data_IF_138072707361
#
_entry.id   IF_138072707361
#
_cell.length_a   1.000
_cell.length_b   1.000
_cell.length_c   1.000
_cell.angle_alpha   90.00
_cell.angle_beta   90.00
_cell.angle_gamma   90.00
#
_symmetry.space_group_name_H-M   'P 1'
#
loop_
_entity.id
_entity.type
_entity.pdbx_description
1 polymer ?
#
# COMPACT_ATOMS: atom_id res chain seq x y z
N UNK A 1 -18.98 -37.50 84.75
CA UNK A 1 -18.23 -35.70 84.48
C UNK A 1 -17.46 -36.16 82.70
N UNK A 2 -18.65 -35.73 81.80
CA UNK A 2 -18.03 -36.09 80.08
C UNK A 2 -18.00 -35.03 79.61
N UNK A 3 -16.65 -35.38 79.45
CA UNK A 3 -15.59 -34.08 78.15
C UNK A 3 -16.71 -34.12 76.54
N UNK A 4 -16.95 -32.69 76.40
CA UNK A 4 -16.94 -32.92 74.57
C UNK A 4 -16.16 -32.19 74.05
N UNK A 5 -15.15 -32.87 73.14
CA UNK A 5 -14.70 -32.17 72.39
C UNK A 5 -15.24 -31.60 71.30
N UNK A 6 -15.04 -30.28 71.19
CA UNK A 6 -15.67 -29.39 70.20
C UNK A 6 -14.31 -29.60 68.99
N UNK A 7 -14.84 -30.40 67.76
CA UNK A 7 -13.68 -30.70 66.60
C UNK A 7 -14.34 -28.96 65.85
N UNK A 8 -13.50 -27.80 65.57
CA UNK A 8 -13.65 -26.94 64.59
C UNK A 8 -13.01 -27.41 62.94
N UNK A 9 -14.05 -27.31 62.55
CA UNK A 9 -13.70 -27.99 60.70
C UNK A 9 -13.30 -26.39 60.20
N UNK A 10 -11.83 -26.30 60.00
CA UNK A 10 -11.42 -25.08 59.13
C UNK A 10 -11.74 -25.28 57.78
N UNK A 11 -12.84 -24.74 57.12
CA UNK A 11 -13.34 -24.61 55.73
C UNK A 11 -12.14 -24.06 55.01
N UNK A 12 -11.42 -24.66 54.31
CA UNK A 12 -10.61 -23.63 53.43
C UNK A 12 -11.45 -23.56 51.87
N UNK A 13 -11.93 -21.85 51.62
CA UNK A 13 -11.98 -21.73 50.84
C UNK A 13 -11.69 -21.72 50.05
N UNK A 14 -11.07 -22.41 48.65
CA UNK A 14 -9.90 -22.36 47.70
C UNK A 14 -11.04 -21.58 46.72
N UNK A 15 -10.80 -19.80 46.62
CA UNK A 15 -10.98 -19.20 45.15
C UNK A 15 -10.23 -18.89 44.67
N UNK A 16 -10.93 -19.91 43.63
CA UNK A 16 -10.86 -20.32 42.09
C UNK A 16 -11.08 -18.30 41.46
N UNK A 17 -9.95 -17.80 41.96
CA UNK A 17 -9.54 -16.24 41.01
C UNK A 17 -9.29 -17.05 39.40
N UNK A 18 -10.81 -17.14 38.87
CA UNK A 18 -10.92 -16.80 37.79
C UNK A 18 -10.38 -15.86 36.82
N UNK A 19 -8.90 -15.61 36.29
CA UNK A 19 -7.80 -15.15 35.80
C UNK A 19 -8.70 -14.49 34.42
N UNK A 20 -9.73 -13.96 34.24
CA UNK A 20 -10.29 -13.47 32.71
C UNK A 20 -9.00 -12.57 31.85
N UNK A 21 -8.19 -13.83 31.29
CA UNK A 21 -7.61 -12.98 30.68
C UNK A 21 -7.80 -11.69 29.88
N UNK A 22 -7.80 -10.62 30.38
CA UNK A 22 -7.91 -9.41 29.64
C UNK A 22 -7.92 -9.60 28.29
N UNK A 23 -8.98 -9.84 27.16
CA UNK A 23 -8.70 -9.72 25.75
C UNK A 23 -7.65 -8.32 25.46
N UNK A 24 -6.55 -9.06 24.69
CA UNK A 24 -5.38 -8.74 24.48
C UNK A 24 -6.17 -7.65 22.66
N UNK A 25 -5.77 -6.25 22.85
CA UNK A 25 -6.22 -5.73 21.90
C UNK A 25 -5.84 -6.39 20.51
N UNK A 26 -6.61 -6.36 19.60
CA UNK A 26 -6.52 -6.92 18.05
C UNK A 26 -5.63 -6.08 17.74
N UNK A 27 -4.83 -6.57 16.69
CA UNK A 27 -3.60 -6.01 15.94
C UNK A 27 -4.46 -5.64 14.87
N UNK A 28 -4.12 -4.74 14.52
CA UNK A 28 -4.98 -3.95 13.13
C UNK A 28 -4.24 -3.68 11.98
N UNK A 29 -4.48 -4.31 10.62
CA UNK A 29 -3.18 -4.21 9.26
C UNK A 29 -4.48 -3.75 8.42
N UNK A 30 -4.26 -2.32 7.58
CA UNK A 30 -4.95 -1.79 7.03
C UNK A 30 -4.23 -1.06 5.78
N UNK A 31 -5.10 -2.51 4.45
CA UNK A 31 -3.90 -2.11 2.90
C UNK A 31 -4.68 -1.25 2.33
N UNK A 32 -4.10 -0.60 1.72
CA UNK A 32 -4.19 0.49 0.83
C UNK A 32 -3.88 0.56 -0.62
N UNK A 33 -4.55 0.34 -1.45
CA UNK A 33 -4.34 0.22 -2.99
C UNK A 33 -4.35 1.52 -3.34
N UNK A 34 -3.38 1.69 -4.62
CA UNK A 34 -2.72 3.26 -5.48
C UNK A 34 -3.77 2.83 -6.74
N UNK A 35 -4.41 3.79 -7.47
CA UNK A 35 -5.18 3.33 -8.72
C UNK A 35 -6.00 2.15 -8.49
N UNK A 36 -6.23 1.21 -8.01
CA UNK A 36 -6.73 0.00 -7.88
C UNK A 36 -8.62 0.45 -8.12
N UNK A 37 -9.02 -0.19 -8.98
CA UNK A 37 -10.70 0.03 -9.03
C UNK A 37 -11.46 -0.83 -8.69
N UNK A 38 -12.59 -0.73 -8.43
CA UNK A 38 -14.21 -1.25 -7.59
C UNK A 38 -14.01 -2.96 -8.71
N UNK A 39 -13.68 -2.85 -9.60
CA UNK A 39 -14.01 -4.34 -10.63
C UNK A 39 -12.72 -4.82 -11.08
N UNK A 40 -11.41 -4.70 -9.95
CA UNK A 40 -10.37 -5.45 -10.59
C UNK A 40 -9.98 -6.51 -9.61
N UNK A 41 -11.18 -7.30 -8.58
CA UNK A 41 -11.26 -7.85 -7.80
C UNK A 41 -12.10 -8.63 -8.16
N UNK A 42 -11.67 -10.58 -8.32
CA UNK A 42 -13.29 -11.53 -8.52
C UNK A 42 -13.45 -11.64 -7.59
N UNK A 43 -13.89 -11.38 -6.82
CA UNK A 43 -15.23 -11.32 -5.32
C UNK A 43 -16.07 -10.06 -5.93
N UNK A 44 -15.52 -8.86 -6.92
CA UNK A 44 -16.39 -8.14 -7.36
C UNK A 44 -16.55 -8.04 -8.73
N UNK A 45 -16.19 -9.50 -9.32
CA UNK A 45 -16.78 -9.61 -10.77
C UNK A 45 -15.72 -9.63 -11.79
N UNK A 46 -14.48 -9.41 -11.45
CA UNK A 46 -12.93 -9.24 -12.49
C UNK A 46 -13.48 -11.20 -12.78
N UNK A 47 -13.11 -11.00 -14.19
CA UNK A 47 -12.95 -12.34 -15.00
C UNK A 47 -11.63 -12.36 -15.55
N UNK A 48 -10.76 -11.44 -15.88
CA UNK A 48 -9.39 -11.49 -16.38
C UNK A 48 -8.16 -11.47 -15.62
N UNK A 49 -8.58 -11.08 -14.44
CA UNK A 49 -7.23 -10.59 -13.53
C UNK A 49 -7.58 -12.05 -11.73
N UNK A 50 -6.74 -12.95 -11.46
CA UNK A 50 -7.10 -13.85 -10.48
C UNK A 50 -6.29 -13.00 -9.24
N UNK A 51 -7.21 -13.35 -8.43
CA UNK A 51 -7.28 -12.78 -7.05
C UNK A 51 -7.57 -13.57 -5.76
N UNK A 52 -7.45 -14.82 -5.49
CA UNK A 52 -7.55 -15.83 -5.22
C UNK A 52 -7.90 -15.87 -3.25
N UNK A 53 -6.15 -14.91 -2.88
CA UNK A 53 -5.85 -14.63 -1.95
C UNK A 53 -6.92 -13.32 -1.17
N UNK A 54 -7.09 -12.03 -1.40
CA UNK A 54 -7.92 -11.20 -1.70
C UNK A 54 -9.17 -11.91 -1.06
N UNK A 55 -9.60 -12.78 -2.15
CA UNK A 55 -11.21 -13.60 -1.91
C UNK A 55 -11.46 -14.06 -1.16
N UNK A 56 -10.47 -14.51 -0.21
CA UNK A 56 -9.89 -15.63 1.01
C UNK A 56 -10.44 -14.91 1.85
N UNK A 57 -9.93 -13.63 2.20
CA UNK A 57 -10.25 -12.85 3.04
C UNK A 57 -11.82 -11.99 2.92
N UNK A 58 -12.35 -11.87 1.47
CA UNK A 58 -13.81 -11.14 1.58
C UNK A 58 -14.44 -12.87 2.08
N UNK A 59 -14.09 -14.12 1.58
CA UNK A 59 -14.78 -15.20 1.99
C UNK A 59 -15.08 -15.29 3.71
N UNK A 60 -14.01 -14.90 4.51
CA UNK A 60 -14.40 -15.24 6.13
C UNK A 60 -14.23 -13.75 6.58
N UNK A 61 -14.88 -12.98 6.20
CA UNK A 61 -15.12 -11.58 6.40
C UNK A 61 -16.16 -10.56 5.98
N UNK A 62 -16.34 -9.49 5.91
CA UNK A 62 -17.53 -8.53 5.20
C UNK A 62 -16.73 -7.82 4.54
N UNK A 63 -17.79 -7.99 2.93
CA UNK A 63 -17.75 -7.46 1.78
C UNK A 63 -18.22 -6.27 1.88
N UNK A 64 -18.12 -4.94 1.70
CA UNK A 64 -18.79 -3.72 2.05
C UNK A 64 -19.05 -3.22 0.49
N UNK A 65 -20.31 -3.33 0.38
CA UNK A 65 -20.32 -2.77 -1.38
C UNK A 65 -20.83 -1.44 -1.58
N UNK A 66 -20.81 -0.60 -0.12
CA UNK A 66 -21.27 1.05 0.00
C UNK A 66 -19.72 1.65 0.81
N UNK A 67 -18.55 1.60 0.63
CA UNK A 67 -17.37 2.29 0.80
C UNK A 67 -16.70 2.80 0.05
N UNK A 68 -16.77 4.20 -0.05
CA UNK A 68 -16.32 5.18 -0.54
C UNK A 68 -14.97 6.05 -0.02
N UNK A 69 -14.13 6.42 -0.95
CA UNK A 69 -12.80 7.36 -0.34
C UNK A 69 -13.20 8.76 -0.50
N UNK A 70 -12.44 9.34 -0.01
CA UNK A 70 -12.38 11.32 0.70
C UNK A 70 -12.21 11.84 -0.87
N UNK A 71 -11.68 11.73 -1.73
CA UNK A 71 -11.14 11.98 -2.78
C UNK A 71 -10.23 11.26 -3.77
N UNK A 72 -10.51 11.61 -5.31
CA UNK A 72 -10.30 10.87 -6.69
C UNK A 72 -9.24 10.59 -6.88
N UNK A 73 -8.07 11.30 -5.56
CA UNK A 73 -6.58 11.43 -5.91
C UNK A 73 -5.69 11.10 -5.14
N UNK A 74 -4.42 10.75 -5.28
CA UNK A 74 -4.37 9.60 -4.15
C UNK A 74 -3.78 10.90 -2.68
N UNK A 75 -2.66 12.12 -2.93
CA UNK A 75 -2.49 12.45 -1.69
C UNK A 75 -3.52 13.37 -0.77
N UNK A 76 -4.89 13.98 -1.48
CA UNK A 76 -5.87 14.21 -0.58
C UNK A 76 -6.59 12.98 -0.25
N UNK A 77 -6.74 12.14 -0.67
CA UNK A 77 -7.58 10.95 -0.17
C UNK A 77 -7.16 10.38 0.91
N UNK A 78 -6.00 9.93 0.18
CA UNK A 78 -4.94 9.33 1.75
C UNK A 78 -4.87 11.08 3.14
N UNK A 79 -5.09 12.03 3.06
CA UNK A 79 -5.07 13.07 4.07
C UNK A 79 -6.15 12.56 4.49
N UNK A 80 -7.18 12.81 4.03
CA UNK A 80 -8.67 12.27 4.69
C UNK A 80 -8.73 10.87 4.97
N UNK A 81 -8.23 9.75 5.07
CA UNK A 81 -8.38 8.41 5.36
C UNK A 81 -7.60 8.62 6.66
N UNK A 82 -6.39 9.70 6.60
CA UNK A 82 -5.04 9.49 8.03
C UNK A 82 -6.18 10.72 9.11
N UNK A 83 -6.52 11.60 8.72
CA UNK A 83 -6.96 12.83 9.30
C UNK A 83 -8.48 12.09 10.23
N UNK A 84 -9.33 11.31 9.44
CA UNK A 84 -11.01 11.41 9.57
C UNK A 84 -12.03 12.66 8.80
N UNK A 85 -11.11 13.24 8.14
CA UNK A 85 -11.76 14.98 8.16
C UNK A 85 -12.16 14.62 6.46
N UNK A 86 -13.37 15.46 6.41
CA UNK A 86 -14.03 15.26 5.11
C UNK A 86 -12.97 16.26 4.21
N UNK A 87 -13.38 16.10 2.67
CA UNK A 87 -12.58 16.84 1.65
C UNK A 87 -12.42 18.44 1.66
N UNK A 88 -13.65 18.91 2.23
CA UNK A 88 -13.65 20.39 2.23
C UNK A 88 -12.95 20.87 3.79
N UNK A 89 -12.60 19.78 4.58
CA UNK A 89 -12.13 20.53 5.56
C UNK A 89 -10.32 19.49 5.77
N UNK A 90 -10.48 18.70 4.85
CA UNK A 90 -8.48 18.52 4.62
C UNK A 90 -7.69 19.43 4.72
N UNK A 91 -6.32 19.21 4.97
CA UNK A 91 -5.37 19.71 4.77
C UNK A 91 -4.84 20.04 3.46
N UNK A 92 -4.71 18.67 2.94
CA UNK A 92 -4.01 18.67 1.13
C UNK A 92 -5.21 18.10 0.78
N UNK A 93 -5.51 18.98 -0.29
CA UNK A 93 -6.45 18.49 -1.36
C UNK A 93 -6.62 18.59 -3.15
N UNK A 94 -5.20 18.66 -3.24
CA UNK A 94 -4.34 18.47 -4.55
C UNK A 94 -2.76 17.58 -4.44
N UNK A 95 -2.61 16.95 -5.46
CA UNK A 95 -1.36 16.09 -5.34
C UNK A 95 -0.21 17.02 -5.61
N UNK A 96 -0.26 18.50 -4.90
CA UNK A 96 0.33 19.45 -5.00
C UNK A 96 1.79 19.24 -3.98
N UNK A 97 2.90 19.55 -4.67
CA UNK A 97 4.15 19.99 -4.58
C UNK A 97 4.87 21.30 -4.37
N UNK A 98 5.81 21.25 -3.56
CA UNK A 98 6.00 23.08 -3.37
C UNK A 98 6.94 23.34 -4.03
N UNK A 99 6.87 23.83 -5.51
CA UNK A 99 7.43 24.25 -6.43
C UNK A 99 8.63 25.91 -5.96
N UNK A 100 8.70 26.27 -4.99
CA UNK A 100 9.39 27.23 -4.39
C UNK A 100 10.57 26.67 -3.77
N UNK A 101 11.05 24.90 -3.45
CA UNK A 101 11.81 24.56 -3.10
C UNK A 101 12.94 23.81 -4.26
N UNK A 102 12.96 24.30 -5.60
CA UNK A 102 13.59 24.67 -6.59
C UNK A 102 13.28 23.24 -7.83
N UNK A 103 14.32 22.56 -8.20
CA UNK A 103 14.17 21.25 -9.12
C UNK A 103 13.31 20.41 -8.98
N UNK A 104 11.91 20.51 -7.88
CA UNK A 104 10.88 19.37 -7.86
C UNK A 104 10.53 18.53 -8.90
N UNK A 105 10.76 18.31 -10.05
CA UNK A 105 10.18 17.63 -10.68
C UNK A 105 11.26 16.79 -11.93
N UNK A 106 12.12 17.14 -11.05
CA UNK A 106 13.32 16.55 -11.53
C UNK A 106 13.72 15.04 -10.94
N UNK A 107 13.89 14.19 -11.26
CA UNK A 107 14.51 13.06 -10.43
C UNK A 107 15.72 12.91 -9.53
N UNK A 108 16.70 13.58 -11.23
CA UNK A 108 18.26 13.88 -10.56
C UNK A 108 18.19 14.66 -9.70
N UNK A 109 17.39 15.87 -9.54
CA UNK A 109 17.72 16.58 -8.77
C UNK A 109 17.02 16.06 -7.17
N UNK A 110 16.14 15.53 -7.15
CA UNK A 110 15.56 14.61 -6.12
C UNK A 110 16.62 14.03 -5.65
N UNK A 111 17.55 13.05 -6.46
CA UNK A 111 18.73 12.22 -6.32
C UNK A 111 19.58 12.94 -5.00
N UNK A 112 20.11 13.89 -6.16
CA UNK A 112 20.74 14.83 -5.05
C UNK A 112 21.03 15.62 -3.96
N UNK A 113 19.80 16.16 -3.68
CA UNK A 113 18.86 16.63 -2.92
C UNK A 113 17.56 16.34 -2.11
N UNK A 114 17.83 15.58 -1.55
CA UNK A 114 16.31 14.63 -0.62
C UNK A 114 15.24 16.24 -0.57
N UNK A 115 15.89 17.08 -0.38
CA UNK A 115 14.45 18.35 0.19
C UNK A 115 13.83 18.65 -0.78
N UNK A 116 13.96 18.15 -1.88
CA UNK A 116 13.48 18.73 -3.07
C UNK A 116 12.00 17.29 -3.44
N UNK A 117 11.97 16.51 -2.75
CA UNK A 117 10.93 15.46 -2.77
C UNK A 117 10.14 15.70 -1.75
N UNK A 118 8.69 15.32 -2.10
CA UNK A 118 7.24 15.04 -1.50
C UNK A 118 6.72 16.10 -1.50
N UNK A 119 5.60 15.83 -1.28
CA UNK A 119 4.36 16.68 -1.39
C UNK A 119 4.15 17.60 0.04
N UNK A 120 2.89 18.43 -0.12
CA UNK A 120 2.59 19.50 0.75
C UNK A 120 2.61 18.80 2.38
N UNK A 121 3.57 19.24 3.14
CA UNK A 121 3.22 18.61 4.64
C UNK A 121 1.83 18.76 5.37
N UNK A 122 1.34 17.20 6.02
CA UNK A 122 0.52 17.80 6.91
C UNK A 122 1.30 18.39 8.49
N UNK A 123 0.17 19.31 8.76
CA UNK A 123 0.99 20.14 10.14
C UNK A 123 0.86 19.29 11.38
N UNK A 124 2.07 20.09 11.72
CA UNK A 124 1.97 19.52 13.59
C UNK A 124 0.81 19.71 14.24
N UNK A 125 0.96 18.70 14.82
CA UNK A 125 -0.24 18.78 16.07
C UNK A 125 -1.69 17.60 15.17
N UNK A 126 -1.52 17.48 13.94
CA UNK A 126 -2.61 17.05 13.19
C UNK A 126 -2.50 15.65 13.92
N UNK A 127 -4.49 15.53 14.01
CA UNK A 127 -4.62 13.97 14.34
C UNK A 127 -5.07 13.21 13.76
N UNK A 128 -3.92 12.30 13.44
CA UNK A 128 -3.92 11.32 12.29
C UNK A 128 -4.46 9.89 13.25
N UNK A 129 -4.84 8.95 12.27
CA UNK A 129 -4.66 7.33 12.47
C UNK A 129 -3.63 6.81 13.34
N UNK A 130 -2.27 7.33 12.63
CA UNK A 130 -1.27 6.92 13.48
C UNK A 130 -0.59 7.15 15.02
N UNK A 131 -1.12 8.46 15.33
CA UNK A 131 -1.39 9.04 16.29
C UNK A 131 -2.14 8.57 17.51
N UNK A 132 -3.68 8.14 16.69
CA UNK A 132 -4.26 8.03 17.57
C UNK A 132 -4.22 6.51 17.92
N UNK A 133 -3.30 5.61 17.16
CA UNK A 133 -3.06 4.22 17.61
C UNK A 133 -2.15 3.90 18.34
N UNK A 134 -1.13 4.80 18.66
CA UNK A 134 0.03 5.15 19.19
C UNK A 134 -0.49 5.50 20.52
N UNK A 135 -1.56 6.99 21.13
CA UNK A 135 -1.65 6.86 22.04
C UNK A 135 -2.49 5.75 23.06
N UNK A 136 -3.41 5.09 21.66
CA UNK A 136 -4.06 3.75 22.02
C UNK A 136 -3.38 2.38 22.40
N UNK A 137 -2.03 2.96 22.50
CA UNK A 137 -1.18 1.95 22.88
C UNK A 137 -0.29 0.70 22.06
N UNK A 138 -0.66 0.97 20.86
CA UNK A 138 -0.44 0.25 19.82
C UNK A 138 1.21 0.24 18.69
N UNK A 139 1.78 -0.04 18.79
CA UNK A 139 3.51 -0.37 17.83
C UNK A 139 2.91 0.26 16.68
N UNK A 140 3.05 1.10 15.73
CA UNK A 140 2.92 1.54 14.35
C UNK A 140 3.54 1.55 13.24
N UNK A 141 3.30 1.13 12.25
CA UNK A 141 3.98 0.84 11.67
C UNK A 141 3.58 1.57 9.94
N UNK A 142 4.39 2.32 9.18
CA UNK A 142 3.53 2.52 8.10
C UNK A 142 4.58 1.98 6.72
N UNK A 143 4.09 0.49 5.50
CA UNK A 143 4.96 0.48 4.52
C UNK A 143 4.61 1.10 3.18
N UNK A 144 5.13 1.68 2.26
CA UNK A 144 4.83 1.49 0.97
C UNK A 144 4.90 3.67 0.71
N UNK A 145 4.05 3.96 0.33
CA UNK A 145 3.84 5.26 -0.78
C UNK A 145 3.17 6.52 0.38
N UNK A 146 3.95 6.99 1.35
CA UNK A 146 3.58 8.47 1.76
C UNK A 146 2.88 9.07 1.73
N UNK A 147 3.58 10.21 0.69
CA UNK A 147 3.28 11.51 -0.39
C UNK A 147 2.15 12.78 0.59
N UNK A 148 2.74 12.88 1.81
CA UNK A 148 1.85 13.98 2.43
C UNK A 148 2.93 14.78 3.46
N UNK A 149 4.20 14.96 3.22
CA UNK A 149 5.18 15.74 3.23
C UNK A 149 6.54 15.51 3.04
N UNK A 150 7.68 15.95 3.08
CA UNK A 150 8.82 16.28 2.77
C UNK A 150 9.83 15.87 3.34
N UNK A 151 10.77 15.42 3.16
CA UNK A 151 11.85 15.14 4.09
C UNK A 151 12.49 16.17 4.96
N UNK A 152 12.14 16.36 6.33
CA UNK A 152 12.61 17.31 7.51
C UNK A 152 11.45 18.15 7.82
N UNK A 153 10.44 17.99 7.03
CA UNK A 153 9.30 18.65 7.19
C UNK A 153 8.44 17.66 8.44
N UNK A 154 7.23 18.87 8.93
CA UNK A 154 5.98 18.29 9.67
C UNK A 154 5.31 16.81 9.31
N UNK A 155 5.30 17.07 7.75
CA UNK A 155 4.34 15.87 7.49
C UNK A 155 5.14 14.56 6.94
N UNK A 156 6.00 14.68 7.92
CA UNK A 156 7.26 12.51 7.83
C UNK A 156 6.19 11.99 8.42
N UNK A 157 6.43 10.30 8.03
CA UNK A 157 5.43 9.30 8.69
C UNK A 157 6.11 9.39 10.15
N UNK A 158 7.54 9.29 10.83
CA UNK A 158 7.75 9.45 12.37
C UNK A 158 7.21 10.64 12.84
N UNK A 159 6.57 11.94 12.25
CA UNK A 159 6.03 12.93 12.79
C UNK A 159 4.40 12.98 12.97
N UNK A 160 4.31 12.07 12.13
CA UNK A 160 2.52 11.93 12.01
C UNK A 160 1.70 10.36 12.79
N UNK A 161 2.99 10.24 13.69
CA UNK A 161 2.51 8.60 14.93
C UNK A 161 2.70 7.49 14.15
N UNK A 162 3.74 6.97 13.04
CA UNK A 162 4.07 6.14 12.68
C UNK A 162 5.71 5.92 13.49
N UNK A 163 5.55 4.69 14.03
CA UNK A 163 7.00 4.86 15.18
C UNK A 163 8.31 3.93 13.60
N UNK A 164 7.52 3.17 12.79
CA UNK A 164 8.35 2.95 11.90
C UNK A 164 7.56 3.30 10.38
N UNK A 165 8.67 3.10 9.38
CA UNK A 165 8.15 3.52 8.24
C UNK A 165 9.35 3.12 7.21
N UNK A 166 9.06 2.30 6.45
CA UNK A 166 9.80 1.95 4.74
C UNK A 166 9.08 2.38 3.98
N UNK A 167 9.46 2.99 2.82
CA UNK A 167 9.00 3.18 1.84
C UNK A 167 9.17 4.01 0.63
N UNK A 168 8.31 5.01 0.20
CA UNK A 168 8.27 5.80 -1.13
C UNK A 168 8.10 7.23 0.15
N UNK A 169 8.80 8.26 0.71
CA UNK A 169 8.21 9.64 0.69
C UNK A 169 7.30 10.55 -0.33
N UNK A 170 7.74 10.27 -1.71
CA UNK A 170 7.32 11.09 -2.57
C UNK A 170 6.85 10.62 -3.68
N UNK A 171 5.35 11.07 -3.79
CA UNK A 171 4.73 10.17 -4.72
C UNK A 171 4.99 9.96 -6.27
N UNK A 172 5.96 10.78 -6.49
CA UNK A 172 6.51 11.19 -8.34
C UNK A 172 7.48 10.07 -7.96
N UNK A 173 8.28 9.42 -7.11
CA UNK A 173 8.93 8.92 -6.85
C UNK A 173 8.57 7.22 -7.19
N UNK A 174 7.33 7.11 -6.33
CA UNK A 174 6.01 6.07 -6.70
C UNK A 174 5.58 5.38 -7.47
N UNK A 175 6.03 6.21 -8.97
CA UNK A 175 5.59 6.35 -10.26
C UNK A 175 6.48 5.39 -11.07
N UNK A 176 8.06 4.71 -10.40
CA UNK A 176 8.67 3.83 -10.40
C UNK A 176 8.91 2.66 -9.65
N UNK A 177 8.75 1.48 -10.02
CA UNK A 177 9.11 0.18 -8.87
C UNK A 177 10.11 -0.61 -8.65
N UNK A 178 11.10 0.51 -9.53
CA UNK A 178 13.09 0.40 -9.21
C UNK A 178 13.13 2.05 -9.17
N UNK A 179 12.96 2.38 -7.78
CA UNK A 179 13.72 3.74 -7.39
C UNK A 179 14.98 3.37 -7.39
N UNK A 180 15.80 4.42 -7.24
CA UNK A 180 17.57 4.35 -6.63
C UNK A 180 17.35 4.37 -5.38
N UNK A 181 16.30 4.43 -4.60
CA UNK A 181 16.72 4.39 -3.25
C UNK A 181 14.73 4.69 -2.36
N UNK A 182 14.68 4.27 -1.48
CA UNK A 182 13.47 3.86 -0.37
C UNK A 182 14.13 4.63 0.82
N UNK A 183 13.15 5.35 1.45
CA UNK A 183 13.36 5.67 2.84
C UNK A 183 12.83 4.92 4.46
N UNK A 184 13.95 4.08 5.29
CA UNK A 184 13.64 4.13 6.56
C UNK A 184 13.58 5.68 7.14
N UNK A 185 12.60 5.10 7.95
CA UNK A 185 12.26 6.83 8.54
C UNK A 185 12.55 7.87 7.75
N UNK A 186 13.94 8.33 9.03
CA UNK A 186 13.96 9.45 7.45
C UNK A 186 15.68 9.68 7.11
N UNK A 187 15.81 8.42 6.80
CA UNK A 187 16.81 7.90 6.23
C UNK A 187 16.92 7.15 4.71
N UNK A 188 17.64 7.88 3.61
CA UNK A 188 17.54 6.79 2.58
C UNK A 188 18.12 5.59 2.31
N UNK A 189 17.86 4.44 2.17
CA UNK A 189 18.35 3.42 1.70
C UNK A 189 18.46 3.53 0.13
N UNK A 190 19.79 2.98 -0.39
CA UNK A 190 19.97 3.33 -1.76
C UNK A 190 19.84 2.04 -2.39
N UNK A 191 19.39 1.84 -3.54
CA UNK A 191 19.25 0.67 -4.12
C UNK A 191 20.46 0.42 -5.39
N UNK A 192 20.17 -0.70 -5.92
CA UNK A 192 21.67 -1.12 -7.03
C UNK A 192 20.36 -0.63 -8.08
N UNK A 193 19.66 0.40 -8.29
CA UNK A 193 18.82 0.74 -9.68
C UNK A 193 19.84 2.57 -9.90
N UNK A 194 19.46 2.20 -11.51
CA UNK A 194 19.39 3.28 -12.23
C UNK A 194 18.51 4.58 -11.52
N UNK A 195 18.75 5.84 -11.78
CA UNK A 195 18.30 7.17 -11.70
C UNK A 195 17.26 6.85 -13.39
N UNK A 196 16.07 6.89 -13.15
CA UNK A 196 14.91 6.78 -14.58
C UNK A 196 13.66 7.58 -13.95
N UNK A 197 13.94 8.51 -15.04
CA UNK A 197 12.46 9.39 -14.90
C UNK A 197 11.51 8.59 -15.38
N UNK A 198 10.50 8.26 -14.43
CA UNK A 198 9.27 7.48 -15.35
C UNK A 198 8.17 8.42 -16.48
N UNK A 199 8.13 9.90 -16.42
CA UNK A 199 7.52 10.15 -16.94
C UNK A 199 8.74 10.84 -18.54
N UNK A 200 10.10 11.11 -18.53
CA UNK A 200 10.70 11.13 -19.32
C UNK A 200 11.94 9.89 -19.87
N UNK A 201 11.40 9.06 -19.51
CA UNK A 201 12.12 7.82 -20.21
C UNK A 201 11.39 7.55 -21.31
N UNK A 202 11.68 6.95 -22.44
CA UNK A 202 10.89 6.36 -23.45
C UNK A 202 12.23 5.71 -24.18
N UNK A 203 11.43 4.57 -25.40
CA UNK A 203 11.98 3.86 -25.72
C UNK A 203 13.39 4.56 -27.00
N UNK A 204 14.07 3.50 -26.95
CA UNK A 204 15.40 4.22 -27.79
C UNK A 204 14.58 4.00 -29.02
N UNK A 205 15.69 5.29 -29.68
CA UNK A 205 15.59 5.73 -31.24
C UNK A 205 15.91 5.04 -32.31
N UNK A 206 14.55 4.39 -32.59
CA UNK A 206 14.76 3.43 -33.88
C UNK A 206 14.41 1.64 -33.22
N UNK A 207 14.27 2.12 -31.98
CA UNK A 207 13.76 0.42 -31.36
C UNK A 207 12.67 -0.51 -31.72
N UNK A 208 12.09 -1.35 -32.28
CA UNK A 208 10.92 -1.88 -32.52
C UNK A 208 10.34 -2.81 -31.36
N UNK A 209 9.37 -1.16 -31.04
CA UNK A 209 7.94 -1.66 -29.90
C UNK A 209 7.57 -2.99 -29.95
N UNK A 210 7.48 -3.51 -30.64
CA UNK A 210 7.15 -5.46 -30.92
C UNK A 210 8.25 -6.13 -30.36
N UNK A 211 9.48 -5.72 -29.78
CA UNK A 211 10.54 -6.66 -29.76
C UNK A 211 10.75 -6.47 -27.84
N UNK A 212 10.26 -7.33 -27.33
CA UNK A 212 10.32 -7.35 -26.04
C UNK A 212 12.01 -6.48 -25.25
N UNK A 213 13.26 -6.98 -26.21
CA UNK A 213 14.47 -6.39 -26.22
C UNK A 213 14.41 -4.87 -25.65
N UNK A 214 13.55 -4.33 -26.54
CA UNK A 214 13.31 -2.94 -26.29
C UNK A 214 12.78 -1.97 -25.13
N UNK A 215 12.18 -3.04 -24.37
CA UNK A 215 11.78 -2.86 -23.17
C UNK A 215 12.91 -3.01 -21.61
N UNK A 216 13.88 -4.02 -21.56
CA UNK A 216 14.90 -4.91 -21.00
C UNK A 216 15.30 -3.39 -19.82
N UNK A 217 15.55 -2.33 -20.74
CA UNK A 217 16.13 -1.14 -19.50
C UNK A 217 14.93 -0.57 -18.25
N UNK A 218 13.73 -0.86 -18.85
CA UNK A 218 12.38 -0.70 -17.57
C UNK A 218 12.71 -1.38 -16.31
N UNK A 219 13.41 -2.43 -16.36
CA UNK A 219 13.30 -3.37 -15.42
C UNK A 219 14.74 -3.47 -14.67
N UNK A 220 15.11 -3.38 -13.59
CA UNK A 220 16.18 -3.26 -12.86
C UNK A 220 16.25 -4.13 -11.96
N UNK A 221 17.37 -3.99 -11.02
CA UNK A 221 17.62 -5.03 -9.46
C UNK A 221 16.87 -5.01 -8.73
N UNK A 222 16.50 -4.35 -8.10
CA UNK A 222 15.75 -3.83 -6.89
C UNK A 222 14.06 -3.47 -6.84
N UNK A 223 13.21 -4.92 -7.18
CA UNK A 223 11.98 -4.71 -6.82
C UNK A 223 11.34 -3.75 -6.11
N UNK A 224 10.55 -2.62 -5.49
CA UNK A 224 10.38 -1.93 -4.42
C UNK A 224 9.49 -2.65 -3.87
N UNK A 225 8.70 -2.91 -4.10
CA UNK A 225 7.66 -3.70 -3.46
C UNK A 225 8.12 -5.08 -2.41
N UNK A 226 8.90 -5.90 -3.25
CA UNK A 226 9.59 -6.90 -2.72
C UNK A 226 9.79 -6.68 -1.23
N UNK A 227 10.98 -5.28 -1.44
CA UNK A 227 11.69 -4.52 -0.17
C UNK A 227 10.86 -4.26 0.96
N UNK A 228 9.77 -3.55 0.04
CA UNK A 228 8.67 -2.89 0.92
C UNK A 228 7.82 -4.09 2.07
N UNK A 229 7.85 -4.97 1.60
CA UNK A 229 6.98 -6.45 1.19
C UNK A 229 7.83 -7.13 3.28
N UNK A 230 9.12 -7.29 2.46
CA UNK A 230 9.82 -7.83 3.69
C UNK A 230 10.36 -7.13 4.95
N UNK A 231 10.19 -5.71 4.55
CA UNK A 231 10.56 -5.00 5.66
C UNK A 231 9.16 -4.91 6.60
N UNK A 232 7.92 -4.81 6.23
CA UNK A 232 6.87 -5.23 7.01
C UNK A 232 6.72 -6.52 7.43
N UNK A 233 6.88 -7.70 6.66
CA UNK A 233 6.94 -8.99 7.61
C UNK A 233 8.00 -8.71 8.69
N UNK A 234 9.04 -7.54 8.80
CA UNK A 234 10.07 -8.35 9.78
C UNK A 234 9.56 -7.31 10.72
N UNK A 235 8.62 -6.25 10.24
CA UNK A 235 8.24 -5.27 11.51
C UNK A 235 7.10 -6.16 12.15
N UNK A 236 6.25 -7.03 11.61
CA UNK A 236 5.27 -7.99 12.38
C UNK A 236 6.15 -8.78 13.24
N UNK A 237 7.37 -9.78 12.76
CA UNK A 237 7.93 -10.35 13.44
C UNK A 237 8.95 -9.51 14.90
N UNK A 238 9.07 -8.55 14.71
CA UNK A 238 9.40 -7.73 15.96
C UNK A 238 8.44 -7.28 16.94
N UNK A 239 6.92 -7.16 16.50
CA UNK A 239 5.95 -6.54 16.90
C UNK A 239 5.17 -7.58 17.57
N UNK A 240 5.39 -9.32 17.55
CA UNK A 240 4.18 -10.00 17.62
C UNK A 240 3.76 -10.01 18.96
N UNK A 241 4.46 -9.67 19.96
CA UNK A 241 4.05 -10.10 21.90
C UNK A 241 3.15 -8.83 21.72
N UNK A 242 3.22 -7.64 21.15
CA UNK A 242 2.25 -6.41 21.67
C UNK A 242 1.49 -6.19 20.21
N UNK A 243 0.00 -5.44 20.54
CA UNK A 243 -0.76 -4.84 19.56
C UNK A 243 -0.02 -3.87 18.69
N UNK A 244 0.13 -4.38 17.44
CA UNK A 244 0.43 -3.17 16.38
C UNK A 244 -0.65 -3.12 15.33
N UNK A 245 -0.71 -1.38 14.82
CA UNK A 245 -1.05 -1.04 13.73
C UNK A 245 -0.18 -0.79 12.40
N UNK A 246 -0.30 -1.45 11.58
CA UNK A 246 0.09 -1.80 10.65
C UNK A 246 -0.82 -1.51 9.21
N UNK A 247 0.09 -0.27 8.53
CA UNK A 247 -0.84 0.36 7.40
C UNK A 247 0.18 0.31 6.08
N UNK A 248 -0.36 -0.82 5.36
CA UNK A 248 0.55 -0.87 3.88
C UNK A 248 0.16 -0.20 2.51
N UNK A 249 0.37 0.78 2.67
CA UNK A 249 0.19 1.63 1.13
C UNK A 249 0.91 1.33 0.06
N UNK A 250 0.55 0.16 -0.47
CA UNK A 250 1.24 -0.01 -1.59
C UNK A 250 1.26 0.60 -2.93
N UNK A 251 2.32 0.85 -3.44
CA UNK A 251 1.96 1.78 -4.90
C UNK A 251 1.12 0.94 -5.83
N UNK A 252 1.34 -0.13 -5.60
CA UNK A 252 0.17 -1.04 -6.85
C UNK A 252 -1.09 -0.79 -6.57
N UNK A 253 -1.99 -1.23 -7.96
CA UNK A 253 -1.24 -1.01 -9.65
C UNK A 253 -1.19 0.40 -10.47
N UNK A 254 -0.89 0.71 -9.52
CA UNK A 254 -0.66 2.70 -10.00
C UNK A 254 0.56 2.25 -11.17
N UNK A 255 0.46 3.39 -12.44
CA UNK A 255 1.22 3.24 -13.55
C UNK A 255 2.62 3.76 -12.77
N UNK A 256 4.06 3.62 -13.17
CA UNK A 256 3.80 2.90 -14.70
C UNK A 256 3.75 1.15 -14.76
N UNK A 257 3.51 0.78 -15.58
CA UNK A 257 3.54 -1.19 -15.54
C UNK A 257 4.61 -1.44 -15.33
N UNK A 258 4.81 -1.83 -14.35
CA UNK A 258 6.27 -2.95 -13.91
C UNK A 258 5.82 -4.09 -13.09
N UNK A 259 5.84 -4.99 -13.49
CA UNK A 259 5.62 -6.32 -12.21
C UNK A 259 6.42 -7.71 -12.76
N UNK A 260 6.79 -8.17 -11.41
CA UNK A 260 7.49 -9.67 -11.79
C UNK A 260 7.76 -10.15 -12.51
N UNK A 261 8.29 -10.76 -13.28
CA UNK A 261 8.25 -11.01 -14.86
C UNK A 261 7.48 -12.85 -15.07
N UNK A 262 7.78 -13.77 -13.93
CA UNK A 262 6.77 -14.31 -13.99
C UNK A 262 5.10 -14.51 -13.74
N UNK A 263 4.92 -13.06 -13.46
CA UNK A 263 3.37 -12.78 -13.10
C UNK A 263 3.00 -11.71 -14.98
N UNK A 264 3.96 -11.23 -15.23
CA UNK A 264 3.61 -10.75 -16.70
C UNK A 264 3.38 -11.72 -17.41
N UNK A 265 4.47 -12.87 -17.72
CA UNK A 265 4.95 -14.44 -18.80
C UNK A 265 3.11 -15.19 -18.41
N UNK A 266 2.87 -14.73 -16.91
CA UNK A 266 1.39 -16.17 -16.70
C UNK A 266 0.62 -15.11 -17.82
N UNK A 267 0.64 -13.98 -17.64
CA UNK A 267 -0.53 -12.97 -18.61
C UNK A 267 -0.61 -12.94 -19.89
N UNK A 268 0.65 -12.77 -20.12
CA UNK A 268 1.01 -12.95 -21.36
C UNK A 268 0.50 -14.39 -21.56
N UNK A 269 0.66 -15.69 -21.57
CA UNK A 269 0.17 -17.15 -21.93
C UNK A 269 -1.13 -17.12 -22.05
N UNK A 270 -1.68 -16.11 -21.15
CA UNK A 270 -3.22 -16.14 -20.96
C UNK A 270 -3.92 -15.18 -21.39
N UNK A 271 -3.34 -14.06 -22.62
CA UNK A 271 -4.35 -13.05 -23.14
C UNK A 271 -3.57 -12.76 -24.52
N UNK A 272 -2.56 -13.64 -24.63
CA UNK A 272 -1.89 -13.60 -25.95
C UNK A 272 -1.08 -12.21 -26.10
N UNK A 273 -0.41 -12.41 -27.63
CA UNK A 273 0.48 -11.18 -28.25
C UNK A 273 -0.73 -9.79 -27.75
N UNK A 274 -0.37 -8.62 -27.56
CA UNK A 274 -1.02 -7.51 -27.50
C UNK A 274 -0.74 -5.84 -28.10
N UNK A 275 -1.01 -4.52 -28.33
CA UNK A 275 -0.42 -3.84 -28.73
C UNK A 275 0.26 -3.34 -28.06
N UNK A 276 1.81 -2.61 -27.50
CA UNK A 276 2.79 -2.63 -27.17
C UNK A 276 2.01 -0.56 -26.67
N UNK A 277 2.53 -0.38 -25.30
CA UNK A 277 2.50 0.73 -24.75
C UNK A 277 3.55 1.62 -25.05
N UNK A 278 3.69 2.83 -25.85
CA UNK A 278 4.62 2.85 -26.08
C UNK A 278 5.46 4.80 -25.43
N UNK A 279 4.88 4.97 -24.31
CA UNK A 279 4.72 6.21 -23.65
C UNK A 279 3.91 7.36 -24.20
N UNK A 280 2.88 7.03 -24.75
CA UNK A 280 2.62 8.45 -25.81
C UNK A 280 1.43 9.08 -24.56
N UNK A 281 0.68 8.65 -23.78
CA UNK A 281 -0.04 8.80 -22.27
C UNK A 281 0.74 9.34 -20.95
N UNK A 282 2.07 9.17 -21.27
CA UNK A 282 2.83 9.44 -20.12
C UNK A 282 3.32 8.12 -19.59
N UNK A 283 4.03 8.30 -18.38
CA UNK A 283 4.87 7.20 -17.89
C UNK A 283 5.57 6.14 -18.93
N UNK A 284 5.97 5.44 -18.51
CA UNK A 284 7.09 4.22 -19.23
C UNK A 284 6.66 3.62 -19.96
N UNK A 285 7.26 3.39 -21.39
CA UNK A 285 6.46 2.27 -21.94
C UNK A 285 6.41 1.14 -21.24
N UNK A 286 5.76 0.22 -21.79
CA UNK A 286 5.10 -1.17 -21.44
C UNK A 286 4.96 -2.56 -22.88
N UNK A 287 6.08 -3.12 -23.00
CA UNK A 287 5.38 -4.32 -24.23
C UNK A 287 4.48 -4.87 -23.92
N UNK A 288 3.40 -5.10 -22.81
CA UNK A 288 2.46 -6.30 -22.37
C UNK A 288 1.70 -5.46 -21.21
N UNK A 289 0.94 -4.44 -21.94
CA UNK A 289 0.21 -3.49 -20.93
C UNK A 289 -0.61 -4.43 -20.12
N UNK A 290 -1.75 -5.23 -20.81
CA UNK A 290 -2.60 -5.50 -19.91
C UNK A 290 -1.87 -6.95 -19.28
N UNK A 291 -1.23 -7.48 -19.69
CA UNK A 291 -0.54 -8.72 -19.01
C UNK A 291 0.12 -8.17 -17.59
N UNK A 292 0.81 -7.12 -17.86
CA UNK A 292 1.39 -6.16 -16.48
C UNK A 292 0.36 -5.66 -15.54
N UNK A 293 -0.84 -5.02 -16.26
CA UNK A 293 -1.70 -4.54 -15.28
C UNK A 293 -2.04 -6.00 -14.56
N UNK A 294 -2.85 -6.88 -14.86
CA UNK A 294 -3.14 -8.21 -14.16
C UNK A 294 -2.26 -8.71 -13.51
N UNK A 295 -0.75 -8.81 -13.65
CA UNK A 295 0.33 -9.08 -13.28
C UNK A 295 0.70 -8.17 -11.71
N UNK A 296 0.36 -6.98 -11.85
CA UNK A 296 0.57 -6.04 -10.65
C UNK A 296 -0.53 -6.65 -9.58
N UNK A 297 -1.86 -6.88 -10.03
CA UNK A 297 -2.78 -7.26 -8.86
C UNK A 297 -2.40 -8.47 -8.49
N UNK A 298 -2.04 -9.83 -9.39
CA UNK A 298 -2.20 -10.81 -9.16
C UNK A 298 -0.70 -11.04 -8.07
N UNK A 299 0.39 -10.37 -8.78
CA UNK A 299 1.46 -10.11 -7.26
C UNK A 299 1.29 -9.82 -6.09
N UNK A 300 0.61 -8.59 -6.03
CA UNK A 300 -0.27 -8.21 -4.97
C UNK A 300 -1.17 -9.12 -3.89
N UNK A 301 -2.28 -9.70 -4.86
CA UNK A 301 -2.68 -10.96 -4.00
C UNK A 301 -1.64 -12.07 -3.24
N UNK A 302 -0.51 -12.23 -4.14
CA UNK A 302 0.31 -13.06 -3.61
C UNK A 302 1.03 -12.84 -2.22
N UNK A 303 1.12 -11.42 -2.08
CA UNK A 303 1.61 -11.14 -1.12
C UNK A 303 0.97 -10.64 -0.01
N UNK A 304 -0.13 -10.64 -0.10
CA UNK A 304 -2.13 -10.47 0.93
C UNK A 304 -1.54 -11.94 1.38
N UNK A 305 -1.96 -13.35 0.40
CA UNK A 305 -1.87 -14.43 0.87
C UNK A 305 -0.24 -15.14 1.80
N UNK A 306 1.06 -14.34 1.57
CA UNK A 306 1.91 -14.75 2.28
C UNK A 306 1.78 -14.59 3.33
N UNK A 307 1.37 -12.47 3.82
CA UNK A 307 0.65 -12.04 5.30
C UNK A 307 0.32 -12.77 6.00
N UNK A 308 -0.89 -13.54 5.26
CA UNK A 308 -2.30 -14.24 6.18
C UNK A 308 -1.34 -15.26 6.84
N UNK A 309 -0.71 -16.20 5.98
CA UNK A 309 0.23 -17.49 6.13
C UNK A 309 1.20 -16.94 7.27
N UNK A 310 2.06 -15.94 7.45
CA UNK A 310 2.29 -15.69 8.23
C UNK A 310 2.09 -15.12 9.79
N UNK A 311 0.90 -14.23 9.40
CA UNK A 311 0.17 -14.32 10.70
C UNK A 311 -0.94 -15.64 11.51
N UNK A 312 -0.64 -16.65 10.40
CA UNK A 312 -1.15 -18.10 11.05
C UNK A 312 0.04 -18.91 11.72
N UNK A 313 0.73 -18.22 10.76
CA UNK A 313 2.42 -19.12 11.63
C UNK A 313 2.40 -19.11 13.47
N UNK A 314 2.31 -17.61 12.69
CA UNK A 314 2.55 -16.62 14.48
C UNK A 314 1.14 -17.26 15.34
N UNK A 315 0.29 -17.50 15.22
CA UNK A 315 -0.91 -17.38 15.70
C UNK A 315 -1.53 -16.21 16.30
N UNK A 316 -1.50 -15.07 15.08
CA UNK A 316 -1.79 -13.79 14.96
C UNK A 316 -3.03 -13.65 14.77
N UNK A 317 -3.30 -14.45 13.43
CA UNK A 317 -4.48 -14.06 12.58
C UNK A 317 -5.44 -14.04 13.20
N UNK A 318 -5.99 -14.97 14.08
CA UNK A 318 -7.61 -14.38 14.90
C UNK A 318 -7.78 -13.64 15.74
N UNK A 319 -6.48 -12.95 16.20
CA UNK A 319 -6.76 -11.59 17.00
C UNK A 319 -6.09 -10.44 15.90
N UNK A 320 -6.09 -10.45 14.94
CA UNK A 320 -5.97 -9.46 13.47
C UNK A 320 -6.90 -9.30 13.15
N UNK A 321 -7.59 -7.67 13.14
CA UNK A 321 -8.59 -7.36 11.80
C UNK A 321 -7.91 -6.73 10.29
N UNK A 322 -8.03 -7.42 9.40
CA UNK A 322 -7.66 -6.88 8.15
C UNK A 322 -8.45 -6.00 7.17
N UNK A 323 -7.98 -4.84 7.15
CA UNK A 323 -8.92 -4.16 6.30
C UNK A 323 -8.06 -3.87 5.00
N UNK A 324 -9.13 -3.96 3.67
CA UNK A 324 -8.31 -4.20 2.45
C UNK A 324 -9.31 -3.13 1.17
N UNK A 325 -8.90 -1.55 1.08
CA UNK A 325 -9.45 -0.86 0.16
C UNK A 325 -8.18 -0.32 -0.81
N UNK A 326 -8.88 0.90 -1.74
CA UNK A 326 -7.78 1.81 -2.36
C UNK A 326 -8.18 2.99 -1.73
N UNK A 327 -7.66 3.78 -1.91
CA UNK A 327 -7.20 5.35 -2.25
C UNK A 327 -8.22 6.02 -3.62
N UNK A 328 -7.99 5.56 -4.03
CA UNK A 328 -9.41 6.25 -5.18
C UNK A 328 -10.00 5.00 -6.22
N UNK A 329 -9.94 5.27 -7.39
CA UNK A 329 -10.65 4.44 -8.28
C UNK A 329 -9.38 4.51 -9.41
N UNK A 330 -9.77 3.17 -10.53
CA UNK A 330 -8.73 3.47 -12.04
C UNK A 330 -7.93 4.03 -12.34
N UNK A 331 -7.14 3.94 -12.54
CA UNK A 331 -6.66 5.46 -13.99
C UNK A 331 -6.70 4.13 -15.23
N UNK A 332 -6.37 5.75 -16.11
CA UNK A 332 -6.45 5.32 -18.02
C UNK A 332 -5.45 5.61 -18.43
N UNK A 333 -4.54 5.87 -18.04
CA UNK A 333 -3.22 6.64 -18.07
C UNK A 333 -2.21 5.63 -17.94
N UNK A 334 -1.08 5.77 -18.95
CA UNK A 334 0.26 4.97 -18.44
C UNK A 334 0.26 3.48 -19.13
N UNK A 335 -0.85 3.36 -20.41
CA UNK A 335 -1.30 1.91 -20.72
C UNK A 335 -2.00 1.46 -20.26
N UNK A 336 -2.72 1.65 -18.76
CA UNK A 336 -3.49 0.78 -17.97
C UNK A 336 -5.14 1.14 -19.35
N UNK A 337 -6.02 0.33 -18.99
CA UNK A 337 -7.00 0.05 -19.74
C UNK A 337 -8.07 -0.45 -18.65
N UNK A 338 -8.58 0.58 -18.24
CA UNK A 338 -9.57 0.28 -17.49
C UNK A 338 -11.04 -0.45 -17.92
N UNK A 339 -11.41 0.09 -18.89
CA UNK A 339 -12.39 -0.13 -19.82
C UNK A 339 -12.22 -1.98 -20.55
N UNK A 340 -11.03 -2.09 -20.79
CA UNK A 340 -11.05 -3.37 -21.03
C UNK A 340 -11.20 -4.62 -19.96
N UNK A 341 -10.60 -3.76 -18.46
CA UNK A 341 -10.78 -5.01 -17.18
C UNK A 341 -12.08 -4.56 -16.64
N UNK A 342 -12.97 -3.72 -17.36
CA UNK A 342 -13.95 -3.05 -16.13
C UNK A 342 -13.58 -2.61 -14.90
N UNK A 343 -12.74 -2.20 -14.25
CA UNK A 343 -12.15 -1.79 -13.40
C UNK A 343 -12.82 -0.86 -12.54
N UNK A 344 -13.43 -0.05 -13.24
CA UNK A 344 -14.65 0.69 -12.45
C UNK A 344 -15.79 -0.74 -12.20
N UNK A 345 -16.24 -1.13 -12.43
CA UNK A 345 -17.48 -2.24 -12.26
C UNK A 345 -18.68 -1.61 -12.24
N UNK A 346 -19.59 -1.51 -11.26
CA UNK A 346 -20.91 -0.76 -11.16
C UNK A 346 -20.39 0.41 -10.52
N UNK A 347 -19.22 1.02 -10.66
CA UNK A 347 -19.06 2.62 -10.13
C UNK A 347 -18.57 3.13 -11.58
N UNK A 348 -18.88 3.05 -12.90
CA UNK A 348 -18.91 3.44 -14.22
C UNK A 348 -18.67 5.03 -14.14
N UNK A 349 -17.01 5.05 -14.93
CA UNK A 349 -17.39 6.86 -14.95
C UNK A 349 -17.01 7.10 -16.40
N UNK A 350 -17.24 8.15 -16.66
CA UNK A 350 -17.44 8.20 -18.42
C UNK A 350 -16.07 9.16 -18.82
N UNK A 351 -15.63 10.06 -17.13
CA UNK A 351 -14.64 10.84 -17.25
C UNK A 351 -13.64 10.27 -16.73
N UNK A 352 -12.91 8.95 -16.95
CA UNK A 352 -11.34 9.11 -16.33
C UNK A 352 -11.06 9.46 -14.84
N UNK A 353 -10.02 9.45 -14.13
CA UNK A 353 -9.94 9.41 -13.08
C UNK A 353 -11.07 9.65 -11.54
N UNK A 354 -11.15 7.85 -11.88
CA UNK A 354 -11.86 7.64 -10.97
C UNK A 354 -13.12 8.34 -9.85
N UNK A 355 -14.37 8.46 -10.50
CA UNK A 355 -15.54 9.22 -9.65
C UNK A 355 -16.22 7.57 -9.36
N UNK A 356 -15.26 6.32 -9.19
CA UNK A 356 -15.81 4.92 -8.89
C UNK A 356 -14.64 4.74 -7.30
N UNK A 357 -16.03 4.46 -6.56
CA UNK A 357 -15.25 4.84 -5.54
C UNK A 357 -16.34 3.89 -4.18
#
# INVERSE_FOLDING_TARGET
MKKMNLLVGLFCIAGLSSCQKEKSKPNIIYILMDDMGYGDLQCYGQQKIETPNIDRLRNNGIKLTQHYTGSPVSAPARCVLLTGLHSGHAQIRANDEIASRGAINSHDSMYVHPELEGQYPLKSGTMTIGRMMQNAGYTTGCFGKWGLGYPGSEGVPGKQGFDQFYGYNCQRQAHTYYPPFLWKNDQRVYLDNKIRDPHLTKLDEGADPYDEASYRKFTQNEYANDLIFDEMIHFVDQNKEQPFFLLWTTPLPHVSLQAPERWVNYYVDKFGDEEPYTGNKGYMPCRYPHATYAAMISYFDEQVGKLVDKLKQEGLYENTLIIFTSDNGPTFNGGSDSPWFNSGGLFKSEYGWGKCF
#
